data_IF_825943125974
#
_entry.id   IF_825943125974
#
_cell.length_a   1.000
_cell.length_b   1.000
_cell.length_c   1.000
_cell.angle_alpha   90.00
_cell.angle_beta   90.00
_cell.angle_gamma   90.00
#
_symmetry.space_group_name_H-M   'P 1'
#
loop_
_entity.id
_entity.type
_entity.pdbx_description
1 polymer ?
#
# COMPACT_ATOMS: atom_id res chain seq x y z
N UNK A 1 -10.75 14.62 1.85
CA UNK A 1 -10.07 15.53 2.37
C UNK A 1 -8.69 16.08 1.56
N UNK A 2 -8.58 16.65 0.71
CA UNK A 2 -7.42 16.94 -0.26
C UNK A 2 -6.11 17.36 0.59
N UNK A 3 -5.32 16.76 0.29
CA UNK A 3 -4.00 16.68 0.90
C UNK A 3 -3.06 18.04 0.63
N UNK A 4 -3.88 19.12 0.27
CA UNK A 4 -3.58 20.23 0.00
C UNK A 4 -3.81 21.06 1.14
N UNK A 5 -4.62 20.62 1.88
CA UNK A 5 -4.91 21.67 3.31
C UNK A 5 -4.82 21.29 4.11
N UNK A 6 -4.77 21.82 5.15
CA UNK A 6 -4.44 21.10 6.44
C UNK A 6 -5.75 22.07 7.72
N UNK A 7 -6.29 21.08 8.03
CA UNK A 7 -7.21 21.82 9.35
C UNK A 7 -6.21 22.10 10.49
N UNK A 8 -6.19 23.14 11.50
CA UNK A 8 -5.80 23.46 12.78
C UNK A 8 -6.81 23.33 13.48
N UNK A 9 -6.66 22.44 14.62
CA UNK A 9 -7.15 22.59 15.95
C UNK A 9 -6.60 24.29 16.06
N UNK A 10 -7.71 25.05 16.41
CA UNK A 10 -7.00 25.99 17.59
C UNK A 10 -6.83 25.91 18.86
N UNK A 11 -5.70 26.61 19.17
CA UNK A 11 -5.57 26.58 20.82
C UNK A 11 -6.91 26.76 21.81
N UNK A 12 -7.05 26.05 22.55
CA UNK A 12 -8.48 25.71 23.17
C UNK A 12 -8.21 26.81 24.29
N UNK A 13 -9.16 28.29 23.60
CA UNK A 13 -9.54 29.38 24.58
C UNK A 13 -10.22 29.17 25.51
N UNK A 14 -10.39 29.88 26.73
CA UNK A 14 -11.54 29.35 27.54
C UNK A 14 -11.76 31.19 28.04
N UNK A 15 -13.32 30.99 28.12
CA UNK A 15 -13.62 33.01 28.26
C UNK A 15 -13.20 33.09 30.36
N UNK A 16 -13.84 34.20 30.31
CA UNK A 16 -13.01 34.37 31.83
C UNK A 16 -14.23 33.34 33.34
N UNK A 17 -15.32 32.40 32.75
CA UNK A 17 -15.73 31.83 33.71
C UNK A 17 -15.25 30.09 33.15
N UNK A 18 -14.24 29.80 32.55
CA UNK A 18 -13.38 29.07 32.00
C UNK A 18 -14.05 27.87 31.37
N UNK A 19 -15.09 28.41 30.19
CA UNK A 19 -15.20 27.53 29.43
C UNK A 19 -15.06 27.52 27.93
N UNK A 20 -14.91 26.56 27.68
CA UNK A 20 -14.42 26.28 25.90
C UNK A 20 -15.02 27.60 24.97
N UNK A 21 -14.74 28.67 24.17
CA UNK A 21 -14.97 29.51 23.40
C UNK A 21 -15.18 28.58 21.74
N UNK A 22 -16.24 28.46 21.17
CA UNK A 22 -16.11 27.79 20.13
C UNK A 22 -15.39 28.41 19.00
N UNK A 23 -14.03 27.81 18.89
CA UNK A 23 -13.07 28.44 17.62
C UNK A 23 -13.72 28.00 16.39
N UNK A 24 -13.34 28.50 15.06
CA UNK A 24 -13.86 27.96 13.83
C UNK A 24 -12.05 27.43 13.70
N UNK A 25 -12.47 26.04 13.20
CA UNK A 25 -11.29 25.21 12.30
C UNK A 25 -10.65 26.50 11.20
N UNK A 26 -9.29 26.59 11.73
CA UNK A 26 -8.62 26.97 10.71
C UNK A 26 -8.10 26.48 9.44
N UNK A 27 -8.22 26.68 8.42
CA UNK A 27 -7.68 26.33 7.47
C UNK A 27 -6.28 26.98 6.48
N UNK A 28 -4.90 25.99 6.49
CA UNK A 28 -3.99 26.12 5.99
C UNK A 28 -3.20 25.47 4.47
N UNK A 29 -2.64 25.83 3.79
CA UNK A 29 -2.32 24.69 2.71
C UNK A 29 -1.34 23.95 3.74
N UNK A 30 -1.05 22.92 3.30
CA UNK A 30 -0.18 22.14 3.28
C UNK A 30 0.99 22.38 2.56
N UNK A 31 2.26 22.22 3.54
CA UNK A 31 3.79 22.86 3.79
C UNK A 31 4.25 22.86 1.95
N UNK A 32 3.77 21.60 1.41
CA UNK A 32 4.29 21.08 0.36
C UNK A 32 3.42 22.26 -1.25
N UNK A 33 2.03 22.33 -0.62
CA UNK A 33 1.38 23.13 -1.60
C UNK A 33 1.40 24.58 -1.74
N UNK A 34 2.12 25.23 -0.45
CA UNK A 34 2.13 26.25 -0.30
C UNK A 34 3.86 26.46 -0.65
N UNK A 35 4.68 25.38 -0.18
CA UNK A 35 6.04 25.90 -1.37
C UNK A 35 5.68 25.84 -3.08
N UNK A 36 5.40 25.09 -3.75
CA UNK A 36 4.67 25.06 -5.21
C UNK A 36 4.06 26.35 -5.03
N UNK A 37 3.57 26.75 -4.66
CA UNK A 37 2.44 28.34 -5.03
C UNK A 37 3.09 29.05 -4.65
N UNK A 38 4.40 29.33 -4.02
CA UNK A 38 5.08 30.43 -3.72
C UNK A 38 6.44 30.06 -5.02
N UNK A 39 6.65 29.23 -5.24
CA UNK A 39 7.66 29.27 -6.39
C UNK A 39 7.29 29.15 -7.81
N UNK A 40 5.81 29.27 -8.07
CA UNK A 40 5.25 29.86 -8.89
C UNK A 40 5.41 31.01 -9.02
N UNK A 41 5.54 31.70 -7.97
CA UNK A 41 5.05 33.46 -8.50
C UNK A 41 6.45 34.31 -8.72
N UNK A 42 7.23 33.70 -8.62
CA UNK A 42 8.80 33.81 -8.48
C UNK A 42 9.09 34.41 -10.35
N UNK A 43 8.71 33.33 -11.58
CA UNK A 43 8.83 33.65 -12.75
C UNK A 43 7.90 34.75 -12.99
N UNK A 44 8.27 35.18 -13.98
CA UNK A 44 7.45 35.76 -14.81
C UNK A 44 6.17 35.03 -15.61
N UNK A 45 6.94 33.93 -16.35
CA UNK A 45 6.05 33.11 -16.55
C UNK A 45 6.46 31.66 -16.05
N UNK A 46 5.39 30.71 -15.67
CA UNK A 46 5.32 29.56 -15.48
C UNK A 46 4.86 28.78 -16.07
N UNK A 47 5.21 27.67 -16.82
CA UNK A 47 4.41 25.98 -17.14
C UNK A 47 4.36 24.88 -15.73
N UNK A 48 3.36 24.69 -15.19
CA UNK A 48 2.99 23.41 -14.42
C UNK A 48 2.67 21.93 -15.01
N UNK A 49 3.53 20.91 -15.16
CA UNK A 49 3.24 19.90 -15.12
C UNK A 49 3.40 19.04 -14.07
N UNK A 50 2.01 18.16 -13.71
CA UNK A 50 1.51 17.32 -12.70
C UNK A 50 1.39 15.87 -13.52
N UNK A 51 2.03 15.00 -12.55
CA UNK A 51 2.18 13.64 -13.72
C UNK A 51 1.30 12.99 -12.10
N UNK A 52 0.45 12.36 -12.48
CA UNK A 52 -0.48 11.36 -10.72
C UNK A 52 -1.52 10.16 -11.90
N UNK A 53 -1.05 9.31 -10.91
CA UNK A 53 -1.98 8.23 -10.83
C UNK A 53 -3.81 8.40 -10.55
N UNK A 54 -4.01 9.35 -9.99
CA UNK A 54 -4.74 9.78 -9.19
C UNK A 54 -5.51 11.73 -9.13
N UNK A 55 -5.82 11.99 -10.55
CA UNK A 55 -6.41 13.15 -10.96
C UNK A 55 -7.59 13.94 -10.39
N UNK A 56 -8.21 13.10 -9.69
CA UNK A 56 -9.19 13.95 -9.37
C UNK A 56 -9.40 14.69 -8.37
N UNK A 57 -8.49 14.79 -7.48
CA UNK A 57 -8.36 15.52 -6.38
C UNK A 57 -7.65 17.21 -6.69
N UNK A 58 -7.47 17.02 -8.03
CA UNK A 58 -7.51 18.46 -8.55
C UNK A 58 -8.95 19.06 -9.29
N UNK A 59 -9.63 17.98 -9.51
CA UNK A 59 -10.90 18.63 -10.66
C UNK A 59 -11.89 18.92 -9.02
N UNK A 60 -11.35 18.43 -8.25
CA UNK A 60 -12.43 18.39 -6.83
C UNK A 60 -11.89 19.77 -5.90
N UNK A 61 -10.88 20.70 -6.49
CA UNK A 61 -10.55 22.22 -5.79
C UNK A 61 -12.14 23.31 -6.25
N UNK A 62 -11.95 23.85 -5.08
CA UNK A 62 -13.19 24.77 -5.45
C UNK A 62 -12.71 26.09 -6.03
N UNK A 63 -13.66 26.37 -7.01
CA UNK A 63 -13.43 27.54 -7.77
C UNK A 63 -13.32 29.14 -6.65
N UNK A 64 -12.63 29.72 -7.44
CA UNK A 64 -12.29 31.20 -6.80
C UNK A 64 -11.32 30.80 -5.88
N UNK A 65 -10.67 32.44 -5.19
CA UNK A 65 -9.95 32.30 -4.30
C UNK A 65 -9.84 31.98 -2.69
N UNK A 66 -9.61 31.37 -2.43
CA UNK A 66 -9.62 31.17 -0.77
C UNK A 66 -8.73 32.06 0.14
N UNK A 67 -9.63 32.59 1.12
CA UNK A 67 -9.14 33.50 2.23
C UNK A 67 -8.32 32.40 3.13
N UNK A 68 -7.24 32.16 3.16
CA UNK A 68 -6.64 31.34 4.48
C UNK A 68 -6.15 32.32 5.21
N UNK A 69 -6.58 32.49 6.46
CA UNK A 69 -6.40 33.60 7.56
C UNK A 69 -5.48 34.78 7.00
N UNK A 70 -6.19 35.74 6.17
CA UNK A 70 -5.41 36.80 5.55
C UNK A 70 -5.27 36.70 4.02
N UNK A 71 -4.29 35.10 3.51
CA UNK A 71 -3.66 34.96 2.69
C UNK A 71 -4.70 34.29 1.86
N UNK A 72 -4.93 35.02 0.47
CA UNK A 72 -5.74 34.55 -0.99
C UNK A 72 -4.95 33.90 -1.49
N UNK A 73 -5.13 32.74 -1.85
CA UNK A 73 -4.75 31.11 -2.00
C UNK A 73 -5.56 31.21 -3.39
N UNK A 74 -5.26 31.05 -4.45
CA UNK A 74 -5.71 30.11 -5.64
C UNK A 74 -5.82 29.20 -6.11
N UNK A 75 -7.00 28.09 -6.16
CA UNK A 75 -6.94 26.54 -5.84
C UNK A 75 -6.19 26.15 -7.09
N UNK A 76 -5.50 25.41 -7.67
CA UNK A 76 -4.71 24.65 -8.54
C UNK A 76 -5.72 23.72 -9.46
N UNK A 77 -6.50 24.38 -10.46
CA UNK A 77 -7.01 23.51 -11.46
C UNK A 77 -6.38 23.15 -12.58
N UNK A 78 -6.36 22.30 -13.44
CA UNK A 78 -5.80 21.82 -14.62
C UNK A 78 -6.05 22.20 -15.36
N UNK A 79 -5.26 23.16 -16.56
CA UNK A 79 -5.95 23.68 -17.91
C UNK A 79 -6.61 22.57 -18.92
N UNK A 80 -6.28 21.57 -18.79
CA UNK A 80 -6.28 20.29 -19.71
C UNK A 80 -5.47 18.85 -18.81
N UNK A 81 -5.96 18.17 -19.12
CA UNK A 81 -5.68 16.39 -18.37
C UNK A 81 -5.39 15.58 -19.77
N UNK A 82 -4.35 14.85 -20.27
CA UNK A 82 -4.20 14.33 -20.95
C UNK A 82 -4.37 12.58 -20.38
N UNK A 83 -4.96 11.43 -20.86
CA UNK A 83 -4.24 10.76 -20.52
C UNK A 83 -3.71 9.76 -20.97
N UNK A 84 -2.26 9.35 -20.66
CA UNK A 84 -1.85 8.50 -21.13
C UNK A 84 -2.20 6.93 -21.35
N UNK A 85 -1.76 6.59 -22.79
CA UNK A 85 -2.79 5.49 -22.99
C UNK A 85 -1.81 4.07 -22.13
N UNK A 86 -2.84 3.49 -21.79
CA UNK A 86 -2.41 2.00 -20.99
C UNK A 86 -2.18 1.16 -22.19
N UNK A 87 -1.05 0.65 -21.52
CA UNK A 87 -0.24 -0.13 -22.35
C UNK A 87 -0.96 -2.23 -22.32
N UNK A 88 -0.94 -2.73 -23.54
CA UNK A 88 -1.66 -3.98 -23.76
C UNK A 88 -1.29 -4.95 -22.68
N UNK A 89 -0.58 -4.99 -21.82
CA UNK A 89 0.19 -6.32 -21.13
C UNK A 89 -0.01 -5.07 -19.69
N UNK A 90 -0.79 -4.25 -19.41
CA UNK A 90 -0.86 -3.49 -18.15
C UNK A 90 -2.03 -4.32 -17.33
N UNK A 91 -1.91 -5.17 -16.11
CA UNK A 91 -2.58 -5.41 -15.36
C UNK A 91 -3.22 -4.51 -13.95
N UNK A 92 -4.40 -4.14 -13.98
CA UNK A 92 -5.11 -3.23 -13.54
C UNK A 92 -5.94 -3.46 -12.52
N UNK A 93 -7.23 -2.83 -12.29
CA UNK A 93 -7.96 -2.92 -11.24
C UNK A 93 -9.26 -4.07 -11.91
N UNK A 94 -9.55 -4.07 -13.24
CA UNK A 94 -10.24 -5.46 -13.65
C UNK A 94 -9.90 -6.40 -13.55
N UNK A 95 -8.29 -6.33 -13.88
CA UNK A 95 -8.02 -7.99 -13.28
C UNK A 95 -8.19 -8.17 -12.87
N UNK A 96 -7.49 -7.37 -11.65
CA UNK A 96 -7.74 -8.23 -9.72
C UNK A 96 -8.98 -7.85 -9.10
N UNK A 97 -9.78 -7.31 -9.40
CA UNK A 97 -11.30 -7.27 -8.56
C UNK A 97 -12.48 -7.44 -9.78
N UNK A 98 -12.30 -7.69 -10.71
CA UNK A 98 -13.23 -8.15 -11.64
C UNK A 98 -13.09 -9.71 -12.36
N UNK A 99 -12.36 -9.93 -12.97
CA UNK A 99 -12.02 -10.89 -13.72
C UNK A 99 -11.30 -11.97 -12.72
N UNK A 100 -10.79 -11.61 -11.94
CA UNK A 100 -9.91 -12.34 -10.87
C UNK A 100 -11.45 -13.63 -10.03
N UNK A 101 -12.32 -12.95 -10.01
CA UNK A 101 -13.71 -13.25 -9.10
C UNK A 101 -14.20 -14.40 -9.82
N UNK A 102 -13.55 -14.81 -11.55
CA UNK A 102 -13.87 -15.93 -12.76
C UNK A 102 -12.95 -16.81 -11.94
N UNK A 103 -12.76 -17.87 -11.90
CA UNK A 103 -12.25 -19.31 -11.78
C UNK A 103 -11.99 -19.40 -13.08
N UNK A 104 -12.90 -19.67 -14.02
CA UNK A 104 -12.30 -19.90 -15.75
C UNK A 104 -11.08 -18.71 -16.26
N UNK A 105 -10.64 -17.56 -15.60
CA UNK A 105 -9.93 -17.12 -15.73
C UNK A 105 -8.70 -16.81 -15.72
N UNK A 106 -7.76 -16.45 -16.46
CA UNK A 106 -6.41 -16.57 -16.37
C UNK A 106 -6.02 -15.50 -14.91
N UNK A 107 -6.23 -15.11 -14.70
CA UNK A 107 -6.35 -13.99 -13.39
C UNK A 107 -6.94 -14.59 -11.99
N UNK A 108 -7.80 -15.31 -12.46
CA UNK A 108 -8.13 -16.25 -10.98
C UNK A 108 -7.34 -15.91 -9.37
N UNK A 109 -5.80 -16.19 -9.40
CA UNK A 109 -5.11 -16.43 -8.55
C UNK A 109 -4.63 -14.82 -8.33
N UNK A 110 -4.60 -14.03 -8.61
CA UNK A 110 -4.20 -12.50 -8.60
C UNK A 110 -4.18 -12.09 -7.57
N UNK A 111 -6.01 -12.47 -6.98
CA UNK A 111 -6.48 -11.95 -5.88
C UNK A 111 -6.97 -12.93 -4.72
N UNK A 112 -6.40 -12.98 -3.62
CA UNK A 112 -7.12 -13.77 -2.33
C UNK A 112 -7.35 -13.05 -1.41
N UNK A 113 -8.81 -12.59 -0.92
CA UNK A 113 -9.20 -12.58 0.61
C UNK A 113 -7.72 -12.91 1.78
N UNK A 114 -7.43 -12.50 2.32
CA UNK A 114 -7.24 -12.54 3.75
C UNK A 114 -8.25 -12.26 4.44
N UNK A 115 -8.20 -13.28 6.05
CA UNK A 115 -9.15 -13.46 7.44
C UNK A 115 -8.71 -12.38 8.01
N UNK A 116 -9.66 -11.46 8.45
CA UNK A 116 -9.77 -10.09 9.02
C UNK A 116 -8.44 -10.46 10.43
N UNK A 117 -8.32 -11.87 11.08
CA UNK A 117 -7.59 -12.13 12.21
C UNK A 117 -5.75 -12.03 11.61
N UNK A 118 -5.60 -12.11 10.26
CA UNK A 118 -4.68 -12.01 9.84
C UNK A 118 -4.13 -10.74 9.86
N UNK A 119 -5.08 -9.81 9.53
CA UNK A 119 -4.54 -8.27 9.45
C UNK A 119 -4.93 -7.87 10.76
N UNK A 120 -5.08 -8.21 11.80
CA UNK A 120 -5.42 -7.86 13.33
C UNK A 120 -3.87 -8.46 13.94
N UNK A 121 -3.39 -9.74 13.39
CA UNK A 121 -1.97 -10.18 14.18
C UNK A 121 -0.98 -9.22 13.60
N UNK A 122 -1.09 -8.91 12.35
CA UNK A 122 0.01 -8.10 11.70
C UNK A 122 -0.14 -6.57 12.10
N UNK A 123 -1.28 -5.86 12.54
CA UNK A 123 -1.31 -4.93 12.98
C UNK A 123 -0.99 -4.48 14.12
N UNK A 124 -0.98 -5.60 15.06
CA UNK A 124 -0.36 -4.81 17.10
C UNK A 124 0.62 -5.71 17.29
N UNK A 125 1.75 -5.12 17.69
CA UNK A 125 2.90 -5.60 18.52
C UNK A 125 2.20 -5.91 19.70
N UNK A 126 2.35 -7.59 19.87
CA UNK A 126 2.45 -7.89 20.76
C UNK A 126 3.87 -8.86 21.00
N UNK A 127 4.55 -8.10 21.88
CA UNK A 127 6.04 -8.55 21.84
C UNK A 127 6.33 -10.11 22.49
N UNK A 128 5.18 -10.23 23.07
CA UNK A 128 5.82 -11.75 24.15
C UNK A 128 5.48 -13.13 23.03
N UNK A 129 4.58 -12.68 21.99
CA UNK A 129 4.13 -13.64 21.11
C UNK A 129 4.63 -13.88 19.59
N UNK A 130 5.61 -13.43 19.43
CA UNK A 130 5.76 -13.32 17.97
C UNK A 130 6.10 -15.09 17.83
N UNK A 131 6.68 -15.79 18.45
CA UNK A 131 6.50 -17.43 18.11
C UNK A 131 4.90 -18.13 18.03
N UNK A 132 4.11 -17.50 18.97
CA UNK A 132 2.59 -17.89 18.97
C UNK A 132 2.05 -17.44 18.15
N UNK A 133 2.63 -15.83 17.41
CA UNK A 133 2.12 -15.70 16.12
C UNK A 133 2.01 -16.51 14.87
N UNK A 134 3.47 -16.26 14.82
CA UNK A 134 3.71 -17.03 13.71
C UNK A 134 3.19 -19.16 13.72
N UNK A 135 3.14 -18.88 14.88
CA UNK A 135 2.58 -21.22 15.29
C UNK A 135 0.93 -20.51 15.50
N UNK A 136 0.15 -19.75 15.62
CA UNK A 136 -1.33 -19.57 15.46
C UNK A 136 -1.57 -20.14 13.97
N UNK A 137 -2.81 -20.62 13.37
CA UNK A 137 -3.43 -20.52 12.23
C UNK A 137 -3.91 -18.99 11.70
N UNK A 138 -3.68 -18.23 12.88
CA UNK A 138 -4.42 -16.37 12.44
C UNK A 138 -3.49 -15.84 11.24
N UNK A 139 -2.19 -16.41 10.85
CA UNK A 139 -1.20 -15.83 9.67
C UNK A 139 -0.83 -16.51 8.28
N UNK A 140 -2.51 -17.20 8.21
CA UNK A 140 -2.07 -18.41 7.41
C UNK A 140 -2.14 -17.95 6.12
N UNK A 141 -2.73 -16.38 6.07
CA UNK A 141 -3.11 -15.71 4.81
C UNK A 141 -2.23 -15.09 4.23
N UNK A 142 -0.57 -14.63 5.56
CA UNK A 142 0.62 -14.07 4.64
C UNK A 142 1.84 -15.43 4.53
N UNK A 143 1.61 -16.51 5.14
CA UNK A 143 1.92 -17.60 5.03
C UNK A 143 2.11 -18.54 3.66
N UNK A 144 0.50 -18.55 3.56
CA UNK A 144 0.54 -18.67 2.10
C UNK A 144 0.72 -17.35 0.91
N UNK A 145 0.87 -16.43 0.87
CA UNK A 145 1.24 -15.18 0.36
C UNK A 145 2.82 -15.39 -0.16
N UNK A 146 3.55 -15.81 0.68
CA UNK A 146 5.24 -16.02 1.42
C UNK A 146 5.31 -17.02 0.40
N UNK A 147 5.26 -18.27 0.49
CA UNK A 147 5.28 -19.58 -0.02
C UNK A 147 4.92 -19.80 -1.79
N UNK A 148 3.58 -18.88 -1.96
CA UNK A 148 3.26 -18.49 -3.70
C UNK A 148 4.36 -17.28 -4.33
N UNK A 149 4.99 -16.63 -3.69
CA UNK A 149 5.61 -15.73 -4.32
C UNK A 149 6.96 -16.37 -4.29
N UNK A 150 7.75 -17.65 -3.29
CA UNK A 150 8.55 -17.68 -3.76
C UNK A 150 8.16 -19.11 -4.67
N UNK A 151 7.24 -20.06 -4.65
CA UNK A 151 6.90 -20.79 -5.34
C UNK A 151 7.25 -20.22 -6.82
N UNK A 152 6.03 -19.24 -7.13
CA UNK A 152 6.13 -18.81 -8.51
C UNK A 152 7.46 -17.97 -9.05
N UNK A 153 8.11 -17.51 -8.27
CA UNK A 153 9.82 -17.00 -8.15
C UNK A 153 10.18 -18.18 -8.96
N UNK A 154 10.50 -19.14 -8.14
CA UNK A 154 11.34 -20.01 -8.46
C UNK A 154 10.78 -20.98 -10.08
N UNK A 155 9.70 -21.09 -10.39
CA UNK A 155 8.95 -21.58 -11.59
C UNK A 155 9.43 -20.97 -12.58
N UNK A 156 9.08 -19.10 -12.52
CA UNK A 156 9.82 -18.34 -13.32
C UNK A 156 11.47 -18.19 -13.56
N UNK A 157 12.07 -18.35 -12.82
CA UNK A 157 13.17 -18.71 -12.61
C UNK A 157 13.84 -19.75 -13.71
N UNK A 158 13.40 -20.71 -13.38
CA UNK A 158 13.25 -21.76 -14.56
C UNK A 158 13.15 -21.72 -15.66
N UNK A 159 11.83 -21.12 -15.90
CA UNK A 159 11.40 -20.93 -17.29
C UNK A 159 12.42 -19.69 -17.96
N UNK A 160 13.21 -18.93 -17.28
CA UNK A 160 13.70 -17.48 -17.80
C UNK A 160 15.41 -18.48 -18.22
N UNK A 161 15.67 -19.35 -17.41
CA UNK A 161 16.64 -20.15 -17.36
C UNK A 161 16.77 -20.83 -19.18
N UNK A 162 15.96 -21.23 -18.67
CA UNK A 162 15.37 -22.28 -20.39
C UNK A 162 15.27 -21.59 -21.48
N UNK A 163 15.06 -20.38 -21.53
CA UNK A 163 15.15 -19.50 -22.98
C UNK A 163 16.32 -19.91 -23.75
N UNK A 164 16.35 -19.42 -25.29
CA UNK A 164 17.35 -19.73 -26.02
C UNK A 164 18.60 -18.39 -25.57
N UNK A 165 18.13 -17.60 -24.78
CA UNK A 165 18.69 -16.47 -24.32
C UNK A 165 18.78 -16.14 -22.46
N UNK A 166 19.69 -17.60 -22.11
CA UNK A 166 19.05 -17.34 -20.60
C UNK A 166 19.27 -15.91 -19.55
N UNK A 167 17.96 -15.53 -18.72
CA UNK A 167 18.14 -13.95 -18.19
C UNK A 167 18.06 -14.85 -16.65
N UNK A 168 19.11 -13.46 -15.65
CA UNK A 168 18.70 -14.35 -14.45
C UNK A 168 17.16 -13.31 -14.31
N UNK A 169 16.49 -13.91 -13.32
CA UNK A 169 14.58 -13.80 -12.88
C UNK A 169 15.23 -13.05 -11.90
N UNK A 170 14.80 -11.81 -11.37
CA UNK A 170 14.53 -11.00 -9.66
C UNK A 170 13.47 -10.69 -9.90
N UNK A 171 12.67 -11.11 -8.89
CA UNK A 171 11.20 -10.81 -7.99
C UNK A 171 11.48 -10.07 -6.75
N UNK A 172 10.37 -9.11 -6.64
CA UNK A 172 10.50 -8.00 -5.34
C UNK A 172 8.73 -8.25 -4.85
N UNK A 173 8.65 -8.79 -3.59
CA UNK A 173 7.66 -8.39 -2.84
C UNK A 173 7.31 -7.55 -2.00
N UNK A 174 6.11 -6.71 -1.84
CA UNK A 174 6.07 -5.62 -0.95
C UNK A 174 5.07 -6.06 -0.14
N UNK A 175 5.41 -6.00 1.05
CA UNK A 175 4.29 -5.94 2.15
C UNK A 175 3.59 -4.61 2.89
N UNK A 176 2.88 -4.34 2.71
CA UNK A 176 2.29 -3.25 3.58
C UNK A 176 0.66 -3.39 3.89
N UNK A 177 1.17 -3.41 5.57
CA UNK A 177 -0.77 -3.97 5.67
C UNK A 177 -1.28 -2.92 7.11
N UNK A 178 -0.29 -2.31 7.26
CA UNK A 178 -0.09 -0.81 7.95
C UNK A 178 0.23 0.24 7.31
N UNK A 179 -0.44 1.91 7.99
CA UNK A 179 0.20 2.97 8.07
C UNK A 179 0.93 3.65 8.73
N UNK A 180 0.86 2.79 10.06
CA UNK A 180 1.59 3.48 11.35
C UNK A 180 3.23 2.93 11.17
N UNK A 181 4.08 3.48 11.04
CA UNK A 181 5.25 3.02 11.14
C UNK A 181 6.16 1.93 12.17
N UNK A 182 5.27 2.36 13.84
CA UNK A 182 5.93 1.60 14.77
C UNK A 182 5.34 0.24 14.59
N UNK A 183 4.14 -0.28 13.82
CA UNK A 183 4.10 -1.74 13.27
C UNK A 183 4.51 -2.50 12.26
N UNK A 184 5.13 -1.39 11.70
CA UNK A 184 6.48 -2.19 10.22
C UNK A 184 7.48 -2.79 10.73
N UNK A 185 8.27 -2.66 11.88
CA UNK A 185 9.30 -3.21 13.21
C UNK A 185 8.76 -4.39 13.01
N UNK A 186 7.54 -4.70 14.12
CA UNK A 186 6.54 -5.60 14.53
C UNK A 186 6.59 -6.49 12.55
N UNK A 187 5.65 -6.20 11.58
CA UNK A 187 5.73 -6.42 10.52
C UNK A 187 7.10 -7.49 9.90
N UNK A 188 8.10 -6.58 9.89
CA UNK A 188 9.32 -7.21 9.46
C UNK A 188 9.77 -8.58 10.47
N UNK A 189 9.94 -8.56 11.23
CA UNK A 189 9.72 -9.50 12.98
C UNK A 189 9.11 -10.18 12.17
N UNK A 190 7.44 -10.42 11.93
CA UNK A 190 7.29 -12.09 11.64
C UNK A 190 7.00 -12.26 10.42
N UNK A 191 7.66 -11.77 9.46
CA UNK A 191 7.80 -12.66 8.26
C UNK A 191 9.26 -12.57 7.92
N UNK A 192 10.42 -12.60 8.36
CA UNK A 192 11.85 -12.64 8.68
C UNK A 192 11.58 -14.08 9.55
N UNK A 193 10.87 -13.87 10.34
CA UNK A 193 11.08 -15.77 10.93
C UNK A 193 9.95 -16.62 9.66
N UNK A 194 9.32 -16.39 9.70
CA UNK A 194 7.86 -17.20 8.52
C UNK A 194 8.97 -17.49 7.07
N UNK A 195 10.14 -16.47 6.87
CA UNK A 195 11.25 -16.81 5.83
C UNK A 195 12.27 -17.66 6.35
N UNK A 196 12.38 -17.85 7.90
CA UNK A 196 13.48 -18.76 8.46
C UNK A 196 12.30 -20.20 8.16
N UNK A 197 11.43 -20.23 8.57
CA UNK A 197 10.88 -21.57 9.10
C UNK A 197 10.25 -22.21 7.65
N UNK A 198 10.47 -21.18 6.55
CA UNK A 198 9.97 -21.57 5.04
C UNK A 198 11.04 -22.20 5.09
N UNK A 199 12.46 -21.83 5.04
CA UNK A 199 13.63 -22.43 4.50
C UNK A 199 13.88 -23.83 5.55
N UNK A 200 13.38 -23.79 6.84
CA UNK A 200 13.81 -25.07 7.43
C UNK A 200 13.41 -26.34 7.05
N UNK A 201 12.03 -25.41 6.39
CA UNK A 201 11.12 -26.85 5.73
C UNK A 201 11.64 -27.08 4.56
N UNK A 202 11.88 -26.48 3.87
CA UNK A 202 12.55 -27.23 2.92
C UNK A 202 13.52 -27.73 2.68
N UNK A 203 14.57 -27.55 3.54
CA UNK A 203 16.29 -28.23 4.31
C UNK A 203 15.95 -29.85 4.92
N UNK A 204 15.05 -29.78 5.79
CA UNK A 204 14.56 -30.88 7.05
C UNK A 204 13.00 -31.04 7.01
N UNK A 205 12.47 -31.84 6.48
CA UNK A 205 11.40 -32.54 5.89
C UNK A 205 10.89 -33.05 7.54
N UNK A 206 11.59 -33.34 8.47
CA UNK A 206 11.37 -34.14 9.96
C UNK A 206 11.14 -32.78 10.95
N UNK A 207 11.83 -31.67 10.87
CA UNK A 207 11.66 -30.98 11.46
C UNK A 207 10.70 -29.76 10.92
N UNK A 208 9.90 -29.72 9.61
CA UNK A 208 9.39 -28.64 9.51
C UNK A 208 8.08 -28.54 10.30
N UNK A 209 7.52 -27.42 9.85
CA UNK A 209 5.70 -26.86 10.86
C UNK A 209 4.58 -27.06 9.58
N UNK A 210 4.21 -28.56 10.12
CA UNK A 210 2.74 -29.06 9.24
C UNK A 210 2.25 -28.10 8.49
N UNK A 211 2.19 -27.14 8.96
CA UNK A 211 1.16 -25.65 7.83
C UNK A 211 2.17 -24.71 6.77
N UNK A 212 3.38 -25.16 6.90
CA UNK A 212 4.57 -25.00 6.05
C UNK A 212 4.26 -25.85 4.49
N UNK A 213 4.37 -27.42 5.00
CA UNK A 213 3.67 -28.07 4.25
C UNK A 213 2.65 -27.97 3.49
N UNK A 214 1.32 -28.19 4.34
CA UNK A 214 0.15 -27.65 3.66
C UNK A 214 -0.08 -26.25 2.51
N UNK A 215 0.73 -25.66 3.22
CA UNK A 215 0.77 -24.26 2.09
C UNK A 215 1.20 -24.89 1.18
N UNK A 216 2.60 -24.82 0.92
CA UNK A 216 3.18 -25.31 -0.13
C UNK A 216 2.64 -26.25 -1.37
N UNK A 217 1.60 -27.81 -0.42
CA UNK A 217 0.94 -28.28 -1.54
C UNK A 217 -0.83 -28.11 -1.64
N UNK A 218 -1.28 -27.21 -1.02
CA UNK A 218 -2.53 -26.10 -1.84
C UNK A 218 -1.72 -25.56 -2.60
N UNK A 219 -0.85 -24.64 -2.46
CA UNK A 219 -0.43 -24.10 -3.34
C UNK A 219 0.37 -24.54 -4.68
N UNK A 220 0.77 -25.07 -5.01
CA UNK A 220 1.58 -26.53 -5.64
C UNK A 220 -0.03 -27.38 -6.60
N UNK A 221 -1.41 -27.58 -5.75
CA UNK A 221 -2.47 -27.97 -6.71
C UNK A 221 -2.76 -26.77 -7.50
N UNK A 222 -3.12 -25.66 -6.99
CA UNK A 222 -3.03 -24.33 -7.52
C UNK A 222 -2.53 -23.86 -9.19
N UNK A 223 -1.41 -24.56 -8.80
CA UNK A 223 -0.46 -24.73 -10.37
C UNK A 223 -0.01 -25.65 -10.92
N UNK A 224 -1.19 -26.59 -10.77
CA UNK A 224 -1.23 -27.57 -11.70
C UNK A 224 -2.37 -27.71 -12.23
#
# INVERSE_FOLDING_TARGET
PSRNYQSIKPEAKVDEDGNPIPQDRQTKLAKISDQIDEFRKIPAFCRYLQVTATPYCLYLQPDGELNLNGNFVKPFKPRFTTLVPVHDKYIGGQEYYVDSLNSDSMYSHLYHAIDQKCVDVMGHEDKRYLNNAVASGNIYGLTYALVAFFMSTAVRRIQERNLPEPRDYKASAVFHVEIDKKNHDWQKRVINRLIEDIKAAIVDEDQSDQRIHNAINIIYEDFT
#
